data_IF_458957270431
#
_entry.id   IF_458957270431
#
_cell.length_a   1.000
_cell.length_b   1.000
_cell.length_c   1.000
_cell.angle_alpha   90.00
_cell.angle_beta   90.00
_cell.angle_gamma   90.00
#
_symmetry.space_group_name_H-M   'P 1'
#
loop_
_entity.id
_entity.type
_entity.pdbx_description
1 polymer ?
#
# COMPACT_ATOMS: atom_id res chain seq x y z
N UNK A 1 -16.33 -24.07 -17.54
CA UNK A 1 -15.15 -23.61 -18.13
C UNK A 1 -15.47 -23.03 -19.76
N UNK A 2 -16.02 -24.32 -20.45
CA UNK A 2 -16.68 -24.29 -21.68
C UNK A 2 -17.52 -23.01 -22.07
N UNK A 3 -18.36 -23.21 -21.21
CA UNK A 3 -20.15 -22.35 -21.22
C UNK A 3 -19.41 -20.58 -20.65
N UNK A 4 -18.56 -20.51 -19.78
CA UNK A 4 -17.53 -19.34 -19.35
C UNK A 4 -16.64 -18.75 -20.35
N UNK A 5 -16.03 -19.37 -21.07
CA UNK A 5 -15.36 -18.93 -22.02
C UNK A 5 -16.12 -18.27 -23.58
N UNK A 6 -17.16 -19.12 -23.92
CA UNK A 6 -18.32 -18.97 -25.30
C UNK A 6 -18.70 -17.32 -24.52
N UNK A 7 -19.39 -17.06 -23.18
CA UNK A 7 -20.24 -16.13 -22.55
C UNK A 7 -19.18 -14.73 -22.67
N UNK A 8 -18.02 -15.17 -21.89
CA UNK A 8 -16.97 -14.42 -22.20
C UNK A 8 -16.46 -13.11 -23.37
N UNK A 9 -16.03 -14.48 -24.22
CA UNK A 9 -15.94 -13.89 -25.96
C UNK A 9 -17.27 -13.32 -26.74
N UNK A 10 -18.29 -13.81 -25.84
CA UNK A 10 -19.53 -12.73 -26.86
C UNK A 10 -19.89 -13.93 -27.62
N UNK A 11 -19.41 -14.97 -28.15
CA UNK A 11 -20.05 -16.37 -29.25
C UNK A 11 -21.45 -17.13 -28.45
N UNK A 12 -22.35 -17.13 -29.00
CA UNK A 12 -23.37 -18.39 -28.70
C UNK A 12 -22.70 -19.94 -29.03
N UNK A 13 -22.31 -20.11 -29.62
CA UNK A 13 -21.42 -21.20 -30.09
C UNK A 13 -20.22 -21.53 -30.47
N UNK A 14 -19.21 -22.59 -30.62
CA UNK A 14 -17.81 -22.35 -31.18
C UNK A 14 -17.91 -22.42 -32.61
N UNK A 15 -16.95 -21.23 -33.16
CA UNK A 15 -16.57 -20.96 -34.17
C UNK A 15 -15.91 -22.36 -35.21
N UNK A 16 -17.08 -22.49 -36.27
CA UNK A 16 -16.87 -23.93 -36.73
C UNK A 16 -15.34 -23.83 -38.13
N UNK A 17 -13.99 -23.89 -37.23
CA UNK A 17 -13.31 -23.95 -38.67
C UNK A 17 -12.36 -25.37 -37.83
N UNK A 18 -11.88 -25.96 -38.81
CA UNK A 18 -11.02 -26.66 -38.94
C UNK A 18 -9.81 -26.52 -38.92
N UNK A 19 -8.57 -27.68 -38.55
CA UNK A 19 -7.26 -27.51 -37.98
C UNK A 19 -6.57 -27.08 -39.97
N UNK A 20 -7.25 -27.62 -40.76
CA UNK A 20 -6.84 -27.36 -41.92
C UNK A 20 -6.86 -25.60 -42.38
N UNK A 21 -8.19 -25.26 -42.18
CA UNK A 21 -8.67 -23.76 -42.23
C UNK A 21 -7.93 -22.91 -41.30
N UNK A 22 -7.66 -23.24 -40.68
CA UNK A 22 -6.62 -22.40 -39.50
C UNK A 22 -5.03 -22.65 -40.42
N UNK A 23 -4.47 -23.39 -40.27
CA UNK A 23 -2.91 -23.63 -40.75
C UNK A 23 -3.22 -23.08 -42.67
N UNK A 24 -4.02 -22.77 -43.20
CA UNK A 24 -4.24 -22.04 -44.45
C UNK A 24 -4.07 -20.37 -44.35
N UNK A 25 -5.07 -20.12 -42.95
CA UNK A 25 -5.43 -18.52 -42.87
C UNK A 25 -4.90 -17.67 -42.36
N UNK A 26 -3.54 -19.12 -41.42
CA UNK A 26 -2.67 -17.79 -40.32
C UNK A 26 -1.03 -17.43 -41.00
N UNK A 27 -1.00 -15.97 -41.06
CA UNK A 27 -0.41 -15.55 -42.02
C UNK A 27 0.88 -15.60 -41.27
N UNK A 28 1.90 -15.93 -42.01
CA UNK A 28 3.70 -16.28 -41.58
C UNK A 28 4.02 -14.63 -41.87
N UNK A 29 3.80 -14.32 -40.80
CA UNK A 29 3.66 -12.35 -40.47
C UNK A 29 4.70 -12.48 -39.32
N UNK A 30 5.75 -11.61 -39.22
CA UNK A 30 6.48 -11.20 -37.71
C UNK A 30 5.31 -10.59 -36.80
N UNK A 31 4.76 -9.87 -36.95
CA UNK A 31 3.49 -9.35 -35.87
C UNK A 31 2.65 -10.50 -34.95
N UNK A 32 2.33 -11.64 -36.34
CA UNK A 32 1.85 -12.32 -35.57
C UNK A 32 3.19 -14.01 -34.72
N UNK A 33 4.01 -13.86 -35.29
CA UNK A 33 4.72 -15.02 -34.70
C UNK A 33 5.51 -14.33 -33.14
N UNK A 34 5.27 -12.92 -33.36
CA UNK A 34 5.93 -12.39 -31.72
C UNK A 34 4.94 -12.64 -30.65
N UNK A 35 3.56 -12.89 -30.73
CA UNK A 35 2.31 -13.19 -29.49
C UNK A 35 2.43 -14.50 -29.54
N UNK A 36 2.95 -15.40 -30.50
CA UNK A 36 3.08 -16.91 -30.32
C UNK A 36 4.24 -16.87 -29.24
N UNK A 37 5.63 -16.31 -29.53
CA UNK A 37 6.54 -16.29 -28.96
C UNK A 37 6.31 -16.03 -27.38
N UNK A 38 5.17 -15.03 -27.21
CA UNK A 38 5.18 -14.25 -25.63
C UNK A 38 4.08 -15.34 -25.36
N UNK A 39 3.29 -16.44 -26.11
CA UNK A 39 3.00 -17.56 -25.10
C UNK A 39 3.54 -18.87 -24.70
N UNK A 40 5.11 -19.05 -25.63
CA UNK A 40 5.99 -20.03 -25.88
C UNK A 40 6.82 -19.67 -24.94
N UNK A 41 7.06 -18.20 -24.22
CA UNK A 41 7.91 -18.18 -22.80
C UNK A 41 6.84 -18.07 -21.51
N UNK A 42 5.50 -17.88 -21.46
CA UNK A 42 4.69 -18.04 -20.46
C UNK A 42 4.61 -19.43 -19.88
N UNK A 43 5.10 -20.40 -21.16
CA UNK A 43 5.02 -21.79 -21.02
C UNK A 43 5.69 -22.63 -19.98
N UNK A 44 7.30 -22.08 -19.60
CA UNK A 44 8.28 -22.64 -18.83
C UNK A 44 8.92 -21.68 -17.90
N UNK A 45 8.12 -20.35 -17.42
CA UNK A 45 8.50 -19.29 -16.73
C UNK A 45 7.80 -19.42 -15.41
N UNK A 46 7.52 -20.16 -14.50
CA UNK A 46 7.36 -19.86 -13.16
C UNK A 46 8.26 -18.76 -12.68
N UNK A 47 8.37 -17.28 -13.40
CA UNK A 47 8.96 -16.64 -12.46
C UNK A 47 7.61 -16.46 -11.64
N UNK A 48 7.57 -16.05 -10.10
CA UNK A 48 7.13 -15.57 -9.02
C UNK A 48 7.37 -14.20 -10.11
N UNK A 49 5.74 -13.70 -10.93
CA UNK A 49 5.88 -12.07 -10.89
C UNK A 49 5.53 -12.08 -9.53
N UNK A 50 6.12 -11.34 -8.67
CA UNK A 50 6.46 -10.34 -7.77
C UNK A 50 5.30 -9.19 -8.36
N UNK A 51 4.22 -9.83 -8.73
CA UNK A 51 2.96 -8.81 -8.29
C UNK A 51 2.78 -8.50 -6.44
N UNK A 52 3.75 -7.74 -5.72
CA UNK A 52 3.51 -7.24 -4.94
C UNK A 52 1.91 -6.88 -4.71
N UNK A 53 1.06 -7.88 -4.26
CA UNK A 53 -0.37 -7.81 -3.94
C UNK A 53 0.15 -6.10 -3.42
N UNK A 54 -0.33 -5.17 -3.96
CA UNK A 54 -1.10 -3.73 -3.16
C UNK A 54 -1.77 -4.53 -2.26
N UNK A 55 -2.17 -4.34 -0.82
CA UNK A 55 -2.94 -4.24 -0.10
C UNK A 55 -4.25 -3.32 -0.40
N UNK A 56 -5.00 -4.00 -1.13
CA UNK A 56 -5.99 -3.29 -2.13
C UNK A 56 -7.09 -2.88 -1.06
N UNK A 57 -7.12 -3.87 0.57
CA UNK A 57 -8.29 -3.31 1.54
C UNK A 57 -7.79 -2.29 2.29
N UNK A 58 -6.11 -1.99 2.44
CA UNK A 58 -5.64 -0.84 3.35
C UNK A 58 -4.80 0.23 2.71
N UNK A 59 -5.58 1.55 2.69
CA UNK A 59 -4.94 2.65 2.56
C UNK A 59 -3.33 2.56 2.43
N UNK A 60 -2.60 2.72 1.67
CA UNK A 60 -1.02 3.27 1.57
C UNK A 60 -1.00 4.85 2.01
N UNK A 61 -0.19 4.80 3.34
CA UNK A 61 -0.06 6.37 4.03
C UNK A 61 1.23 6.93 2.92
N UNK A 62 0.90 7.74 2.43
CA UNK A 62 2.28 8.60 1.65
C UNK A 62 2.81 10.01 2.75
N UNK A 63 1.69 10.20 3.02
CA UNK A 63 2.03 12.21 3.48
C UNK A 63 1.78 11.80 5.07
N UNK A 64 2.14 12.09 5.19
CA UNK A 64 1.75 12.46 7.25
C UNK A 64 2.06 14.16 7.69
N UNK A 65 0.49 14.57 8.39
CA UNK A 65 1.32 16.10 8.74
C UNK A 65 0.73 15.87 10.69
N UNK A 66 2.17 16.40 11.21
CA UNK A 66 1.79 16.31 12.70
C UNK A 66 1.91 17.71 13.02
N UNK A 67 0.95 18.27 13.81
CA UNK A 67 0.84 19.34 14.88
C UNK A 67 1.67 19.44 15.57
N UNK A 68 2.12 20.69 16.10
CA UNK A 68 2.91 20.55 17.53
C UNK A 68 2.25 20.83 18.41
N UNK A 69 2.31 19.93 19.75
CA UNK A 69 1.78 20.08 21.13
C UNK A 69 2.28 20.19 21.60
N UNK A 70 1.71 20.96 22.98
CA UNK A 70 2.59 21.35 24.50
C UNK A 70 3.48 20.05 25.19
N UNK A 71 4.47 20.44 25.42
CA UNK A 71 5.55 19.59 25.69
C UNK A 71 5.02 19.32 27.11
N UNK A 72 5.75 18.04 27.92
CA UNK A 72 5.45 17.74 29.25
C UNK A 72 6.14 19.13 30.40
N UNK A 73 4.70 18.39 31.49
CA UNK A 73 5.58 19.72 32.24
C UNK A 73 6.46 19.63 32.90
N UNK A 74 7.43 18.48 32.81
CA UNK A 74 8.90 18.53 33.91
C UNK A 74 9.85 19.31 32.74
N UNK A 75 9.12 19.61 31.77
CA UNK A 75 10.37 20.50 30.65
C UNK A 75 9.77 22.05 30.54
N UNK A 76 9.03 22.52 31.17
CA UNK A 76 8.19 23.30 31.27
C UNK A 76 8.86 24.40 32.79
N UNK A 77 8.92 25.51 31.94
CA UNK A 77 9.65 26.59 33.49
C UNK A 77 8.99 27.89 32.80
N UNK A 78 8.23 28.52 33.83
CA UNK A 78 7.28 29.62 34.29
C UNK A 78 6.07 29.87 33.35
N UNK A 79 5.46 28.67 32.95
CA UNK A 79 3.98 28.91 32.87
C UNK A 79 3.62 28.93 31.35
N UNK A 80 4.55 29.35 30.88
CA UNK A 80 4.24 29.46 28.97
C UNK A 80 4.42 28.03 28.64
N UNK A 81 3.17 27.62 27.97
CA UNK A 81 3.31 26.87 27.44
C UNK A 81 4.23 26.37 26.08
N UNK A 82 5.99 25.87 26.00
CA UNK A 82 6.49 25.86 25.44
C UNK A 82 5.76 24.66 24.28
N UNK A 83 5.34 25.14 23.33
CA UNK A 83 5.34 23.90 22.15
C UNK A 83 6.72 24.22 21.34
N UNK A 84 7.41 22.95 21.29
CA UNK A 84 6.69 22.06 20.09
C UNK A 84 6.82 20.92 20.44
N UNK A 85 6.21 19.45 20.86
CA UNK A 85 6.49 18.27 20.98
C UNK A 85 5.67 17.70 19.65
N UNK A 86 6.50 17.04 19.30
CA UNK A 86 5.63 16.18 18.25
C UNK A 86 5.39 14.58 18.05
N UNK A 87 4.46 13.75 18.58
CA UNK A 87 4.58 12.58 18.76
C UNK A 87 3.75 11.91 17.29
N UNK A 88 4.57 10.23 17.22
CA UNK A 88 4.31 10.06 15.87
C UNK A 88 4.16 8.27 16.45
N UNK A 89 2.72 7.94 15.59
CA UNK A 89 2.11 6.54 16.06
C UNK A 89 3.53 5.67 16.14
N UNK A 90 3.56 4.71 16.48
CA UNK A 90 4.50 3.49 16.17
C UNK A 90 4.65 2.94 15.09
N UNK A 91 3.64 2.82 14.12
CA UNK A 91 3.23 2.42 12.58
C UNK A 91 4.19 3.21 11.74
N UNK A 92 4.40 4.72 11.91
CA UNK A 92 5.17 5.61 11.34
C UNK A 92 6.71 5.16 11.95
N UNK A 93 6.87 5.66 12.94
CA UNK A 93 8.81 5.53 13.63
C UNK A 93 9.12 4.23 12.87
N UNK A 94 8.34 2.98 12.64
CA UNK A 94 9.09 1.98 12.09
C UNK A 94 8.89 1.79 10.58
N UNK A 95 8.52 2.90 9.69
CA UNK A 95 8.26 3.32 8.32
C UNK A 95 9.16 3.83 7.92
N UNK A 96 10.06 4.07 6.71
CA UNK A 96 11.25 4.63 5.99
C UNK A 96 10.82 5.63 6.04
N UNK A 97 10.93 6.80 6.51
CA UNK A 97 11.02 8.40 6.14
C UNK A 97 12.39 8.89 4.77
N UNK A 98 11.18 9.09 3.58
CA UNK A 98 11.97 9.80 2.75
C UNK A 98 12.23 11.32 2.55
N UNK A 99 11.10 11.70 2.98
CA UNK A 99 11.20 13.70 3.87
C UNK A 99 10.90 14.16 4.69
N UNK A 100 11.41 15.14 5.38
CA UNK A 100 10.90 15.31 6.93
C UNK A 100 11.14 17.18 6.74
N UNK A 101 9.85 17.87 6.89
CA UNK A 101 9.92 19.46 6.51
C UNK A 101 9.23 19.66 7.86
N UNK A 102 10.40 20.45 9.04
CA UNK A 102 8.96 21.58 10.05
C UNK A 102 8.78 22.69 9.23
N UNK A 103 7.50 23.44 9.79
CA UNK A 103 7.34 24.50 8.67
C UNK A 103 6.54 25.42 10.17
N UNK A 104 7.55 26.90 9.71
CA UNK A 104 7.40 28.05 10.78
C UNK A 104 6.56 29.12 10.52
N UNK A 105 5.86 29.41 10.94
CA UNK A 105 5.03 30.33 10.72
C UNK A 105 5.97 31.67 11.32
N UNK A 106 6.82 32.85 10.56
CA UNK A 106 7.39 34.21 11.05
C UNK A 106 6.21 35.26 11.06
N UNK A 107 6.01 35.61 11.63
CA UNK A 107 5.32 37.34 12.23
C UNK A 107 6.26 38.27 10.81
N UNK A 108 4.84 38.91 10.50
CA UNK A 108 5.71 40.29 9.35
C UNK A 108 6.09 41.30 10.04
N UNK A 109 7.44 41.68 9.21
CA UNK A 109 8.28 42.85 9.37
C UNK A 109 7.75 44.03 8.48
N UNK A 110 7.95 44.94 9.37
CA UNK A 110 7.84 46.26 8.73
C UNK A 110 8.96 46.94 7.85
N UNK A 111 10.13 46.51 8.00
CA UNK A 111 11.35 47.08 7.39
C UNK A 111 11.77 45.70 6.82
N UNK A 112 12.85 45.71 5.94
CA UNK A 112 13.62 44.44 5.19
C UNK A 112 14.90 43.90 6.90
N UNK A 113 14.52 43.32 7.10
CA UNK A 113 15.35 42.26 8.50
C UNK A 113 16.01 40.86 8.47
N UNK A 114 17.10 41.06 9.00
CA UNK A 114 17.85 39.18 8.79
C UNK A 114 17.56 38.79 10.04
N UNK A 115 16.77 37.90 10.26
CA UNK A 115 16.47 36.98 11.20
C UNK A 115 17.08 35.51 11.38
N UNK A 116 17.20 35.47 12.63
CA UNK A 116 18.06 33.83 12.93
C UNK A 116 17.45 33.00 13.38
N UNK A 117 16.79 32.07 13.02
CA UNK A 117 15.55 30.95 13.46
C UNK A 117 16.82 29.97 14.10
N UNK A 118 16.33 29.45 15.09
CA UNK A 118 17.68 29.02 15.87
C UNK A 118 16.41 27.16 16.59
N UNK A 119 16.93 26.27 16.24
CA UNK A 119 15.84 25.35 16.55
C UNK A 119 16.81 24.28 17.61
N UNK A 120 16.04 24.02 18.75
CA UNK A 120 16.84 23.91 20.31
C UNK A 120 16.10 22.52 20.59
N UNK A 121 16.97 21.90 20.66
CA UNK A 121 16.14 20.72 21.32
C UNK A 121 15.88 20.36 22.97
N UNK A 122 14.55 19.84 23.51
CA UNK A 122 14.26 20.56 24.88
C UNK A 122 15.17 19.24 25.66
N UNK A 123 15.67 19.12 27.33
CA UNK A 123 16.02 18.34 27.84
C UNK A 123 15.55 18.37 29.38
N UNK A 124 15.03 17.08 29.81
CA UNK A 124 14.70 17.20 31.72
C UNK A 124 15.90 17.79 32.10
N UNK A 125 15.39 18.76 33.22
CA UNK A 125 16.13 19.31 34.15
C UNK A 125 17.42 18.19 34.85
N UNK A 126 17.77 17.65 34.58
CA UNK A 126 19.15 16.86 35.46
C UNK A 126 20.17 18.50 35.58
N UNK A 127 20.80 18.22 37.01
CA UNK A 127 21.31 19.37 37.47
C UNK A 127 22.71 19.72 37.81
N UNK A 128 22.94 19.32 36.31
CA UNK A 128 24.69 20.10 35.72
C UNK A 128 24.48 20.14 33.96
N UNK A 129 24.26 21.28 33.26
CA UNK A 129 24.46 21.61 31.81
C UNK A 129 23.32 22.05 31.24
N UNK A 130 23.71 22.36 30.13
CA UNK A 130 22.84 23.37 29.18
C UNK A 130 21.38 22.27 28.74
N UNK A 131 20.66 23.09 29.12
CA UNK A 131 18.90 22.42 28.94
C UNK A 131 18.55 22.44 27.61
N UNK A 132 19.26 22.70 26.56
CA UNK A 132 19.45 22.84 25.60
C UNK A 132 20.12 22.42 24.50
N UNK A 133 20.10 21.30 23.44
CA UNK A 133 21.12 20.97 22.24
C UNK A 133 20.76 21.90 21.03
N UNK A 134 21.48 22.66 20.68
CA UNK A 134 21.36 23.37 19.41
C UNK A 134 21.55 22.23 17.91
N UNK A 135 20.03 22.06 17.42
CA UNK A 135 19.67 21.28 16.42
C UNK A 135 19.89 21.79 14.96
N UNK A 136 19.79 23.72 14.94
CA UNK A 136 20.17 24.09 13.26
C UNK A 136 19.78 25.76 13.66
N UNK A 137 20.85 26.37 12.99
CA UNK A 137 20.56 28.09 13.09
C UNK A 137 20.62 28.00 11.85
N UNK A 138 19.61 29.28 10.86
CA UNK A 138 19.58 29.45 9.71
C UNK A 138 19.39 31.25 9.41
N UNK A 139 19.94 31.96 8.31
CA UNK A 139 19.52 33.06 8.26
C UNK A 139 18.90 33.41 7.32
N UNK A 140 17.84 34.38 7.88
CA UNK A 140 16.69 34.29 7.10
C UNK A 140 16.16 35.66 6.27
N UNK A 141 16.48 36.22 4.97
CA UNK A 141 16.34 37.67 5.02
C UNK A 141 14.89 38.08 4.36
N UNK A 142 13.81 38.66 5.82
CA UNK A 142 12.68 39.03 5.84
C UNK A 142 12.40 40.23 4.86
N UNK A 143 11.97 40.20 3.89
CA UNK A 143 11.23 41.82 3.29
C UNK A 143 9.81 42.01 2.90
N UNK A 144 9.49 41.28 3.56
CA UNK A 144 7.49 41.03 3.19
C UNK A 144 6.90 41.66 5.01
N UNK A 145 6.02 42.58 3.93
CA UNK A 145 5.00 42.89 4.89
C UNK A 145 3.78 41.87 5.51
N UNK A 146 3.44 40.56 5.07
CA UNK A 146 3.17 39.69 5.33
C UNK A 146 3.76 38.36 5.43
N UNK A 147 3.24 38.07 6.25
CA UNK A 147 4.05 37.52 7.46
C UNK A 147 4.43 35.72 6.25
N UNK A 148 5.56 34.85 6.88
CA UNK A 148 6.31 34.24 6.03
C UNK A 148 6.51 32.83 6.39
N UNK A 149 6.16 31.90 5.83
CA UNK A 149 6.33 30.50 6.14
C UNK A 149 7.73 30.18 5.98
N UNK A 150 8.39 29.28 6.73
CA UNK A 150 9.16 29.01 6.40
C UNK A 150 9.20 27.61 7.09
N UNK A 151 10.05 26.67 5.44
CA UNK A 151 10.23 25.13 5.66
C UNK A 151 11.92 24.60 6.63
N UNK A 152 11.85 24.03 7.52
CA UNK A 152 13.22 23.49 7.52
C UNK A 152 13.46 21.81 7.30
N UNK A 153 14.47 21.45 6.74
CA UNK A 153 14.72 20.18 6.76
C UNK A 153 14.98 19.46 8.04
N UNK A 154 14.56 18.16 8.27
CA UNK A 154 14.53 18.22 9.66
C UNK A 154 14.40 16.12 9.88
N UNK A 155 14.74 15.53 8.65
CA UNK A 155 14.92 14.40 8.04
C UNK A 155 15.61 13.86 8.79
N UNK A 156 16.87 14.42 9.18
CA UNK A 156 18.01 13.08 10.13
C UNK A 156 17.49 13.47 11.47
N UNK A 157 17.27 14.49 11.92
CA UNK A 157 16.67 14.40 13.47
C UNK A 157 15.61 13.57 13.52
N UNK A 158 14.61 13.79 12.89
CA UNK A 158 13.63 12.44 13.38
C UNK A 158 13.76 11.16 12.63
N UNK A 159 14.66 11.15 11.75
CA UNK A 159 15.16 9.58 11.85
C UNK A 159 15.98 9.14 13.07
N UNK A 160 16.96 9.83 13.77
CA UNK A 160 17.40 9.64 15.01
C UNK A 160 16.19 9.44 16.26
N UNK A 161 15.23 10.56 16.34
CA UNK A 161 14.41 10.21 17.20
C UNK A 161 13.28 8.98 17.26
N UNK A 162 12.95 8.59 15.98
CA UNK A 162 12.69 7.52 15.65
C UNK A 162 12.99 5.85 16.61
N UNK A 163 14.09 6.04 15.78
CA UNK A 163 15.35 5.15 16.70
C UNK A 163 15.86 5.39 18.44
N UNK A 164 15.57 6.43 18.82
CA UNK A 164 15.22 6.66 20.10
C UNK A 164 14.27 7.53 21.28
N UNK A 165 13.34 6.96 20.46
CA UNK A 165 11.70 7.75 21.16
C UNK A 165 12.20 8.46 22.59
N UNK A 166 12.81 8.06 23.70
CA UNK A 166 13.27 8.26 24.55
C UNK A 166 13.65 10.06 24.80
N UNK A 167 14.43 9.78 23.55
CA UNK A 167 15.45 11.34 23.50
C UNK A 167 14.35 12.30 22.70
N UNK A 168 13.53 12.19 22.77
CA UNK A 168 12.51 12.98 22.10
C UNK A 168 11.69 13.72 23.23
N UNK A 169 12.27 15.06 23.72
CA UNK A 169 11.21 15.96 24.70
C UNK A 169 11.03 17.19 23.91
N UNK A 170 10.68 17.20 22.64
CA UNK A 170 9.89 18.44 22.11
C UNK A 170 11.69 19.35 21.51
N UNK A 171 10.98 20.26 20.95
CA UNK A 171 12.02 21.33 20.52
C UNK A 171 11.67 22.82 20.54
N UNK A 172 11.84 23.51 20.79
CA UNK A 172 12.20 24.98 21.54
C UNK A 172 12.33 25.95 19.78
N UNK A 173 11.57 26.87 19.23
CA UNK A 173 11.48 27.55 17.90
C UNK A 173 11.89 28.78 18.46
N UNK A 174 12.99 29.65 17.95
CA UNK A 174 13.45 30.81 18.14
C UNK A 174 13.66 31.76 17.16
N UNK A 175 12.80 32.73 16.61
CA UNK A 175 13.18 33.45 15.28
C UNK A 175 13.69 34.84 15.53
N UNK A 176 14.48 35.27 16.36
CA UNK A 176 15.10 37.04 16.66
C UNK A 176 15.44 37.60 15.27
N UNK A 177 14.65 39.12 15.62
CA UNK A 177 14.88 40.21 14.58
C UNK A 177 16.56 41.07 15.28
N UNK A 178 17.29 41.73 14.21
CA UNK A 178 18.29 42.52 14.86
C UNK A 178 17.83 43.37 16.01
N UNK A 179 16.78 43.33 16.48
CA UNK A 179 16.50 44.22 17.74
C UNK A 179 15.73 43.53 18.68
N UNK A 180 15.95 41.88 18.88
CA UNK A 180 15.87 40.69 19.85
C UNK A 180 14.34 40.22 19.86
N UNK A 181 13.63 40.88 18.84
CA UNK A 181 11.86 40.19 18.80
C UNK A 181 12.27 39.20 18.11
N UNK A 182 11.40 38.30 18.99
CA UNK A 182 11.02 36.54 18.69
C UNK A 182 9.95 36.80 17.14
N UNK A 183 10.29 36.44 16.32
CA UNK A 183 9.30 36.43 15.49
C UNK A 183 8.23 35.13 15.40
N UNK A 184 8.80 33.86 15.49
CA UNK A 184 7.98 32.59 15.54
C UNK A 184 6.91 32.68 16.03
N UNK A 185 6.08 32.04 15.39
CA UNK A 185 4.71 31.64 16.11
C UNK A 185 4.32 30.28 16.71
N UNK A 186 4.76 29.85 18.35
CA UNK A 186 4.71 29.25 18.59
C UNK A 186 3.31 28.99 19.13
N UNK A 187 2.80 29.00 19.66
CA UNK A 187 1.20 29.31 20.23
C UNK A 187 0.47 30.93 19.79
N UNK A 188 -0.73 30.25 19.31
CA UNK A 188 -1.91 31.15 19.09
C UNK A 188 -2.46 32.31 20.70
N UNK A 189 -2.14 33.41 20.73
CA UNK A 189 -2.42 34.27 21.66
C UNK A 189 -4.25 34.19 21.67
N UNK A 190 -4.88 34.47 22.83
CA UNK A 190 -6.54 34.33 22.66
C UNK A 190 -6.65 35.62 21.95
N UNK A 191 -7.09 35.23 20.72
CA UNK A 191 -7.39 36.24 19.48
C UNK A 191 -7.18 36.05 18.46
N UNK A 192 -6.35 35.70 17.25
CA UNK A 192 -5.75 35.21 16.36
C UNK A 192 -6.55 34.41 15.81
N UNK A 193 -6.90 35.04 14.43
CA UNK A 193 -8.00 33.92 13.57
C UNK A 193 -6.91 32.98 12.94
N UNK A 194 -6.59 32.12 12.49
CA UNK A 194 -5.64 31.15 12.01
C UNK A 194 -4.67 30.25 12.25
N UNK A 195 -5.04 28.91 12.12
CA UNK A 195 -3.59 27.77 12.29
C UNK A 195 -2.36 27.74 12.02
N UNK A 196 -1.71 28.86 12.39
CA UNK A 196 -0.05 29.02 12.03
C UNK A 196 0.54 28.46 13.19
N UNK A 197 -0.11 27.78 13.85
CA UNK A 197 1.12 26.61 14.83
C UNK A 197 1.62 26.02 13.91
N UNK A 198 3.29 25.35 14.70
CA UNK A 198 4.59 24.90 13.81
C UNK A 198 3.67 23.80 13.53
N UNK A 199 4.21 23.22 12.35
CA UNK A 199 3.54 21.54 11.91
C UNK A 199 5.19 20.54 11.40
N UNK A 200 4.73 19.57 11.22
CA UNK A 200 5.70 18.82 10.31
C UNK A 200 5.04 17.77 9.32
N UNK A 201 5.79 18.28 8.51
CA UNK A 201 5.23 17.01 7.06
C UNK A 201 6.36 16.08 6.85
N UNK A 202 6.05 15.05 6.84
CA UNK A 202 6.52 13.77 6.66
C UNK A 202 6.37 12.66 5.62
N UNK A 203 7.22 12.90 4.77
CA UNK A 203 7.32 11.61 3.54
C UNK A 203 7.40 10.48 3.47
N UNK A 204 6.66 9.44 4.06
CA UNK A 204 7.07 7.79 4.19
C UNK A 204 6.98 6.85 2.99
N UNK A 205 7.66 6.14 2.82
CA UNK A 205 7.41 4.81 2.00
C UNK A 205 6.96 3.88 3.10
N UNK A 206 5.66 3.08 3.40
CA UNK A 206 5.40 1.77 3.61
C UNK A 206 6.16 0.97 2.74
N UNK A 207 7.67 0.54 3.59
CA UNK A 207 7.47 -1.69 3.35
C UNK A 207 6.20 -1.95 3.78
N UNK A 208 5.39 -2.38 2.57
CA UNK A 208 4.67 -3.06 2.91
C UNK A 208 5.70 -4.45 3.30
N UNK A 209 5.44 -4.97 4.39
CA UNK A 209 5.69 -6.18 4.94
C UNK A 209 5.01 -7.18 4.69
N UNK A 210 5.14 -8.45 3.92
CA UNK A 210 4.31 -9.14 3.82
C UNK A 210 3.86 -9.67 4.40
N UNK A 211 2.62 -9.77 4.84
CA UNK A 211 1.75 -10.31 5.55
C UNK A 211 1.71 -11.57 5.21
N UNK A 212 2.12 -12.92 5.92
CA UNK A 212 1.86 -13.98 5.52
C UNK A 212 0.26 -14.08 5.48
N UNK A 213 -0.52 -13.63 4.99
CA UNK A 213 -1.80 -13.59 4.40
C UNK A 213 -2.13 -14.98 4.37
N UNK A 214 -2.74 -15.96 5.07
CA UNK A 214 -3.69 -17.13 5.12
C UNK A 214 -3.34 -17.70 3.21
N UNK A 215 -1.90 -18.42 3.32
CA UNK A 215 -1.55 -19.18 1.75
C UNK A 215 -2.73 -19.63 1.77
N UNK A 216 -3.51 -19.53 0.84
CA UNK A 216 -4.57 -21.01 0.25
C UNK A 216 -3.74 -22.04 0.42
N UNK A 217 -4.45 -23.21 0.53
CA UNK A 217 -3.91 -24.43 0.95
C UNK A 217 -4.10 -24.87 -0.42
N UNK A 218 -2.67 -25.49 -1.35
CA UNK A 218 -2.50 -26.15 -2.45
C UNK A 218 -2.60 -27.95 -2.61
N UNK A 219 -3.37 -28.49 -2.85
CA UNK A 219 -3.78 -30.02 -2.79
C UNK A 219 -3.06 -30.21 -3.96
N UNK A 220 -2.81 -31.33 -3.74
CA UNK A 220 -2.28 -32.63 -5.34
C UNK A 220 -3.38 -33.09 -5.38
N UNK A 221 -3.76 -33.92 -6.53
CA UNK A 221 -4.87 -34.99 -6.70
C UNK A 221 -5.26 -35.79 -5.99
N UNK A 222 -3.35 -36.32 -5.19
CA UNK A 222 -3.61 -37.54 -4.28
C UNK A 222 -3.82 -37.36 -2.77
N UNK A 223 -4.33 -35.69 -2.86
CA UNK A 223 -4.20 -35.10 -0.82
C UNK A 223 -5.49 -35.87 -1.06
N UNK A 224 -5.44 -36.54 0.60
CA UNK A 224 -6.78 -36.60 1.52
C UNK A 224 -7.30 -35.67 2.27
N UNK A 225 -6.51 -33.93 1.83
CA UNK A 225 -7.05 -32.59 2.38
C UNK A 225 -8.63 -32.58 2.53
N UNK A 226 -9.56 -32.27 3.45
CA UNK A 226 -11.07 -32.32 3.53
C UNK A 226 -11.90 -30.88 3.99
N UNK A 227 -10.32 -29.89 4.04
CA UNK A 227 -11.11 -28.49 4.00
C UNK A 227 -10.47 -27.65 2.66
N UNK A 228 -11.21 -26.58 2.54
CA UNK A 228 -11.47 -26.19 1.26
C UNK A 228 -9.70 -25.63 0.97
N UNK A 229 -9.61 -26.22 -0.64
CA UNK A 229 -8.11 -26.20 -1.08
C UNK A 229 -7.94 -25.83 -2.42
N UNK A 230 -7.30 -25.33 -3.25
CA UNK A 230 -6.81 -25.36 -4.78
C UNK A 230 -6.32 -26.48 -5.17
N UNK A 231 -7.04 -27.37 -6.13
CA UNK A 231 -6.17 -28.67 -7.01
C UNK A 231 -6.07 -28.19 -8.43
N UNK A 232 -5.00 -28.71 -9.09
CA UNK A 232 -4.30 -28.64 -10.37
C UNK A 232 -5.39 -29.05 -11.44
N UNK A 233 -5.73 -27.95 -11.97
CA UNK A 233 -6.75 -28.83 -13.34
C UNK A 233 -6.08 -28.19 -14.48
N UNK A 234 -5.75 -29.16 -15.44
CA UNK A 234 -4.98 -28.40 -16.57
C UNK A 234 -6.34 -28.06 -18.15
N UNK A 235 -6.64 -27.63 -18.84
CA UNK A 235 -7.38 -27.22 -19.74
C UNK A 235 -6.54 -27.48 -21.07
N UNK A 236 -7.38 -28.26 -21.72
CA UNK A 236 -6.80 -29.07 -22.80
C UNK A 236 -8.26 -28.43 -24.12
N UNK A 237 -7.89 -27.37 -24.86
CA UNK A 237 -8.51 -27.36 -25.79
C UNK A 237 -8.33 -28.12 -27.39
N UNK A 238 -7.25 -28.72 -27.68
CA UNK A 238 -7.32 -29.82 -28.50
C UNK A 238 -8.29 -30.60 -28.30
N UNK A 239 -8.16 -31.39 -27.09
CA UNK A 239 -8.37 -32.44 -26.69
C UNK A 239 -10.05 -32.42 -26.56
N UNK A 240 -10.55 -30.79 -26.19
CA UNK A 240 -11.89 -30.56 -27.15
C UNK A 240 -12.49 -30.42 -28.64
N UNK A 241 -11.50 -30.64 -28.98
CA UNK A 241 -11.66 -30.14 -30.25
C UNK A 241 -12.27 -28.72 -31.26
N UNK A 242 -11.33 -27.84 -29.90
CA UNK A 242 -11.08 -26.15 -29.86
C UNK A 242 -10.24 -25.65 -31.25
N UNK A 243 -10.28 -26.01 -32.40
CA UNK A 243 -9.30 -25.71 -33.08
C UNK A 243 -8.71 -24.40 -33.19
N UNK A 244 -10.28 -23.28 -33.24
CA UNK A 244 -9.99 -21.90 -33.64
C UNK A 244 -9.53 -21.05 -32.36
N UNK A 245 -9.19 -22.03 -31.43
CA UNK A 245 -8.32 -21.06 -30.21
C UNK A 245 -6.87 -21.30 -31.17
N UNK A 246 -5.92 -20.57 -31.08
CA UNK A 246 -4.25 -20.67 -31.83
C UNK A 246 -3.95 -20.93 -30.38
N UNK A 247 -3.84 -19.79 -29.63
CA UNK A 247 -3.17 -19.95 -28.24
C UNK A 247 -3.76 -19.44 -27.40
N UNK A 248 -3.49 -19.87 -25.83
CA UNK A 248 -2.46 -21.18 -25.48
C UNK A 248 -3.55 -21.77 -25.85
N UNK A 249 -2.81 -22.93 -26.06
CA UNK A 249 -3.26 -24.76 -26.04
C UNK A 249 -3.42 -25.59 -25.10
N UNK A 250 -2.60 -25.04 -23.89
CA UNK A 250 -3.17 -25.73 -22.89
C UNK A 250 -2.94 -24.47 -21.72
N UNK A 251 -4.17 -24.65 -20.71
CA UNK A 251 -3.09 -23.32 -19.52
C UNK A 251 -3.80 -24.38 -18.49
N UNK A 252 -3.27 -24.15 -17.00
CA UNK A 252 -3.57 -24.66 -15.64
C UNK A 252 -4.42 -23.64 -15.04
N UNK A 253 -5.75 -24.08 -15.19
CA UNK A 253 -7.19 -23.52 -14.41
C UNK A 253 -7.27 -23.25 -12.98
N UNK A 254 -6.92 -24.39 -12.62
CA UNK A 254 -7.13 -25.03 -11.22
C UNK A 254 -8.72 -24.78 -10.81
N UNK A 255 -8.82 -25.46 -9.86
CA UNK A 255 -10.24 -25.38 -9.31
C UNK A 255 -10.32 -25.49 -8.19
N UNK A 256 -11.25 -25.13 -7.22
CA UNK A 256 -11.65 -25.22 -5.43
C UNK A 256 -12.18 -26.01 -5.15
N UNK A 257 -11.69 -27.00 -4.43
CA UNK A 257 -12.91 -28.06 -3.48
C UNK A 257 -12.34 -28.52 -1.86
N UNK A 258 -13.46 -28.78 -1.24
CA UNK A 258 -13.02 -29.40 -0.14
C UNK A 258 -14.22 -28.31 0.67
N UNK A 259 -14.41 -28.69 2.32
CA UNK A 259 -15.13 -28.53 3.32
C UNK A 259 -14.69 -26.99 3.83
N UNK A 260 -16.13 -26.13 4.20
CA UNK A 260 -15.58 -25.10 5.30
C UNK A 260 -16.53 -25.08 6.25
N UNK A 261 -15.25 -25.11 7.43
CA UNK A 261 -16.14 -25.11 8.64
C UNK A 261 -17.01 -23.98 9.34
N UNK A 262 -17.74 -24.29 9.93
CA UNK A 262 -18.59 -22.73 10.89
C UNK A 262 -17.55 -22.21 11.70
N UNK A 263 -17.36 -20.94 11.77
CA UNK A 263 -16.61 -20.19 12.63
C UNK A 263 -17.94 -19.33 13.41
N UNK A 264 -17.47 -19.69 14.63
CA UNK A 264 -18.97 -18.74 15.85
C UNK A 264 -17.97 -17.95 16.37
N UNK A 265 -18.18 -16.47 16.85
CA UNK A 265 -17.49 -15.60 17.42
C UNK A 265 -18.33 -16.17 18.52
N UNK A 266 -18.20 -16.33 20.34
CA UNK A 266 -18.46 -16.07 21.35
C UNK A 266 -18.83 -14.65 21.70
N UNK A 267 -19.48 -13.98 22.63
CA UNK A 267 -20.55 -12.35 22.57
C UNK A 267 -19.15 -12.10 23.77
N UNK A 268 -18.60 -13.43 25.21
CA UNK A 268 -17.89 -12.56 25.92
C UNK A 268 -17.36 -13.88 26.84
N UNK A 269 -16.01 -13.82 27.55
CA UNK A 269 -15.26 -12.39 27.63
C UNK A 269 -13.62 -13.03 27.74
N UNK A 270 -13.54 -14.67 26.83
CA UNK A 270 -11.89 -14.73 26.25
C UNK A 270 -12.08 -15.19 24.57
N UNK A 271 -12.85 -14.92 23.80
CA UNK A 271 -13.28 -14.25 22.86
C UNK A 271 -12.11 -15.98 21.82
N UNK A 272 -12.76 -16.95 22.06
CA UNK A 272 -12.15 -17.67 20.76
C UNK A 272 -13.04 -18.37 19.57
N UNK A 273 -12.50 -18.45 18.35
CA UNK A 273 -13.61 -19.10 17.38
C UNK A 273 -13.87 -20.69 17.70
N UNK A 274 -14.92 -20.76 17.69
CA UNK A 274 -14.87 -22.14 17.68
C UNK A 274 -15.37 -22.64 16.70
N UNK A 275 -14.78 -23.43 15.95
CA UNK A 275 -15.10 -24.51 14.99
C UNK A 275 -16.31 -25.29 15.43
N UNK A 276 -17.56 -25.24 14.40
CA UNK A 276 -18.52 -26.80 14.06
C UNK A 276 -18.38 -27.05 13.20
N UNK A 277 -18.20 -28.26 12.97
CA UNK A 277 -18.46 -29.49 11.83
C UNK A 277 -19.90 -29.50 11.71
N UNK A 278 -20.49 -29.18 9.97
CA UNK A 278 -21.70 -29.28 9.94
C UNK A 278 -22.54 -30.66 9.57
N UNK A 279 -23.51 -30.39 10.30
CA UNK A 279 -24.46 -31.71 9.47
C UNK A 279 -24.86 -31.39 8.03
N UNK A 280 -24.94 -32.00 7.63
CA UNK A 280 -25.25 -31.78 6.27
C UNK A 280 -26.93 -31.27 5.97
N UNK A 281 -26.63 -29.97 4.89
CA UNK A 281 -28.04 -29.87 5.01
C UNK A 281 -28.26 -28.03 5.02
N UNK A 282 -27.53 -27.54 6.16
CA UNK A 282 -27.89 -25.43 6.08
C UNK A 282 -27.05 -25.24 5.36
N UNK A 283 -27.12 -23.79 4.89
CA UNK A 283 -26.27 -22.80 4.03
C UNK A 283 -25.72 -22.52 5.13
N UNK A 284 -24.05 -23.10 4.45
CA UNK A 284 -23.03 -22.80 4.77
C UNK A 284 -21.72 -22.34 4.24
N UNK A 285 -21.10 -21.65 4.54
CA UNK A 285 -19.40 -21.26 3.74
C UNK A 285 -19.09 -22.02 2.60
N UNK A 286 -19.29 -22.06 1.30
CA UNK A 286 -18.69 -22.69 0.55
C UNK A 286 -17.24 -21.85 0.33
N UNK A 287 -16.41 -23.16 -0.59
CA UNK A 287 -15.06 -23.30 -0.86
C UNK A 287 -15.27 -22.59 -2.16
N UNK A 288 -14.88 -21.49 -2.61
CA UNK A 288 -15.34 -20.23 -3.45
C UNK A 288 -13.54 -19.75 -4.32
N UNK A 289 -13.79 -19.51 -5.23
CA UNK A 289 -12.43 -18.64 -5.81
C UNK A 289 -11.93 -17.40 -4.95
N UNK A 290 -10.82 -17.26 -4.09
CA UNK A 290 -11.08 -15.88 -3.67
C UNK A 290 -9.94 -15.09 -4.38
N UNK A 291 -9.37 -15.36 -5.18
CA UNK A 291 -8.50 -14.95 -6.38
C UNK A 291 -8.36 -15.50 -7.46
N UNK A 292 -8.51 -14.66 -8.22
CA UNK A 292 -8.42 -15.60 -10.06
C UNK A 292 -7.36 -14.59 -11.06
N UNK A 293 -6.77 -14.48 -11.84
CA UNK A 293 -6.11 -14.12 -12.55
C UNK A 293 -6.73 -14.38 -14.09
N UNK A 294 -6.46 -13.36 -14.90
CA UNK A 294 -6.48 -13.21 -16.37
C UNK A 294 -5.80 -14.19 -16.81
N UNK A 295 -6.10 -14.84 -18.45
CA UNK A 295 -5.21 -15.48 -19.57
C UNK A 295 -5.26 -14.41 -20.78
N UNK A 296 -4.36 -14.26 -21.42
CA UNK A 296 -4.02 -14.09 -22.47
C UNK A 296 -5.13 -14.81 -23.90
N UNK A 297 -5.31 -14.74 -24.78
CA UNK A 297 -5.91 -15.83 -25.73
C UNK A 297 -5.80 -15.17 -26.97
N UNK A 298 -5.58 -15.89 -27.88
CA UNK A 298 -5.29 -15.50 -29.63
C UNK A 298 -6.28 -16.37 -30.33
N UNK A 299 -7.82 -16.49 -30.97
CA UNK A 299 -8.43 -17.23 -31.23
C UNK A 299 -9.19 -16.23 -32.98
N UNK A 300 -9.73 -17.47 -33.70
CA UNK A 300 -10.66 -17.19 -34.96
C UNK A 300 -12.40 -16.51 -34.15
N UNK A 301 -12.85 -15.69 -34.76
CA UNK A 301 -14.15 -15.30 -34.21
C UNK A 301 -14.85 -15.86 -35.35
N UNK A 302 -16.46 -16.07 -35.44
CA UNK A 302 -17.27 -16.43 -36.41
C UNK A 302 -17.01 -15.63 -37.98
N UNK A 303 -15.69 -14.50 -37.97
CA UNK A 303 -15.48 -13.77 -39.01
C UNK A 303 -14.62 -14.37 -39.92
N UNK A 304 -13.80 -15.16 -39.32
CA UNK A 304 -12.64 -15.79 -39.66
C UNK A 304 -11.52 -14.38 -39.35
N UNK A 305 -11.53 -13.42 -38.96
CA UNK A 305 -10.93 -12.65 -38.15
C UNK A 305 -9.95 -13.10 -37.04
N UNK A 306 -8.60 -12.72 -36.87
CA UNK A 306 -7.89 -12.99 -35.46
C UNK A 306 -8.14 -12.30 -34.26
N UNK A 307 -8.54 -12.80 -33.34
CA UNK A 307 -8.44 -11.85 -32.31
C UNK A 307 -7.44 -12.07 -30.67
N UNK A 308 -6.58 -10.89 -30.72
CA UNK A 308 -5.99 -11.60 -29.36
C UNK A 308 -6.83 -9.95 -28.10
N UNK A 309 -6.81 -11.17 -27.15
CA UNK A 309 -7.31 -10.64 -25.73
C UNK A 309 -7.26 -11.08 -24.58
N UNK A 310 -7.74 -10.35 -23.75
CA UNK A 310 -7.25 -10.92 -22.30
C UNK A 310 -8.23 -11.34 -21.75
N UNK A 311 -8.92 -12.58 -21.10
CA UNK A 311 -9.91 -12.98 -20.45
C UNK A 311 -10.09 -13.09 -19.44
N UNK A 312 -10.84 -12.15 -18.28
CA UNK A 312 -10.33 -12.02 -16.84
C UNK A 312 -11.04 -13.56 -15.97
N UNK A 313 -10.31 -13.53 -14.76
CA UNK A 313 -10.91 -14.75 -14.14
C UNK A 313 -11.02 -16.44 -14.23
N UNK A 314 -9.90 -16.51 -15.02
CA UNK A 314 -9.98 -17.99 -15.61
C UNK A 314 -8.65 -18.64 -15.23
N UNK A 315 -8.08 -17.89 -14.52
CA UNK A 315 -6.92 -18.89 -13.60
C UNK A 315 -7.32 -18.56 -12.25
N UNK A 316 -7.17 -20.04 -11.37
CA UNK A 316 -8.07 -19.88 -9.91
C UNK A 316 -6.59 -19.71 -9.18
N UNK A 317 -6.24 -18.76 -8.63
CA UNK A 317 -5.03 -18.43 -8.00
C UNK A 317 -5.27 -18.46 -6.32
N UNK A 318 -6.66 -18.44 -6.27
CA UNK A 318 -6.39 -18.71 -4.02
C UNK A 318 -8.10 -19.07 -4.27
N UNK A 319 -8.10 -19.94 -3.51
CA UNK A 319 -9.13 -20.38 -2.73
C UNK A 319 -9.73 -20.18 -1.24
N UNK A 320 -10.77 -19.84 -1.09
CA UNK A 320 -10.97 -19.29 0.68
C UNK A 320 -12.57 -19.95 0.85
N UNK A 321 -12.99 -19.57 2.35
CA UNK A 321 -14.37 -19.87 2.56
C UNK A 321 -15.11 -18.71 2.52
N UNK A 322 -16.23 -18.64 2.17
CA UNK A 322 -17.39 -17.39 1.60
C UNK A 322 -18.83 -18.10 1.99
#
# INVERSE_FOLDING_TARGET
>A
IKSQILSKLRLKEAPNITREVVKQLLPKAPPLQQLLDLHDFQGDSLQPDEYLEEDEYHATTETVISMAQETDPVVQIEGNPHCCFFNFSPKIMFTKVVKAQLWVYLRPVQHTSTVYLQILRLKPVTEEGSRHIRIRSLKIDLNSRIGHWQSIDFKHVLQNWFKQPQNNWGIEINAFDPNGNDLAVTSLGPGAEGLVDPFMELRVLENNKRSRRNLGLDCDEHSTESRCCRYPLTVDFEAFGWDWIIAPKRYKANYCSGQCEYMFMQKYPHTHLVQQANPRGSAGPCCTPTKMSPINMLYFNDKQQIIYGKIPGMVVDRCGCS
#
